data_IF_641066864757
#
_entry.id   IF_641066864757
#
_cell.length_a   1.000
_cell.length_b   1.000
_cell.length_c   1.000
_cell.angle_alpha   90.00
_cell.angle_beta   90.00
_cell.angle_gamma   90.00
#
_symmetry.space_group_name_H-M   'P 1'
#
loop_
_entity.id
_entity.type
_entity.pdbx_description
1 polymer ?
#
# COMPACT_ATOMS: atom_id res chain seq x y z
N UNK A 1 36.96 -19.65 29.59
CA UNK A 1 35.89 -20.29 29.03
C UNK A 1 34.98 -19.42 29.38
N UNK A 2 34.53 -18.44 30.14
CA UNK A 2 33.43 -17.25 29.89
C UNK A 2 32.75 -16.37 28.93
N UNK A 3 34.15 -15.96 28.28
CA UNK A 3 34.09 -14.78 27.27
C UNK A 3 33.84 -14.63 26.12
N UNK A 4 33.75 -16.34 25.56
CA UNK A 4 33.89 -16.77 23.75
C UNK A 4 32.03 -17.06 24.50
N UNK A 5 31.82 -17.93 25.13
CA UNK A 5 30.35 -17.86 25.48
C UNK A 5 29.28 -16.91 25.49
N UNK A 6 29.70 -15.20 26.08
CA UNK A 6 29.48 -14.10 25.94
C UNK A 6 29.16 -13.80 25.01
N UNK A 7 30.10 -13.92 23.75
CA UNK A 7 30.74 -13.38 22.48
C UNK A 7 29.57 -14.05 21.64
N UNK A 8 29.51 -15.29 21.83
CA UNK A 8 28.20 -16.61 20.75
C UNK A 8 27.23 -16.30 21.06
N UNK A 9 26.61 -16.08 23.00
CA UNK A 9 25.38 -15.38 22.93
C UNK A 9 25.03 -13.99 22.30
N UNK A 10 25.83 -12.85 22.25
CA UNK A 10 25.69 -11.83 21.71
C UNK A 10 25.56 -11.88 20.16
N UNK A 11 26.22 -13.14 19.20
CA UNK A 11 26.11 -13.22 18.25
C UNK A 11 24.82 -13.50 17.23
N UNK A 12 24.37 -14.66 18.23
CA UNK A 12 23.24 -15.17 18.04
C UNK A 12 21.76 -14.20 17.83
N UNK A 13 21.63 -13.25 18.96
CA UNK A 13 20.57 -12.18 19.84
C UNK A 13 20.71 -11.38 17.97
N UNK A 14 22.01 -11.10 17.83
CA UNK A 14 21.87 -9.67 16.70
C UNK A 14 21.15 -10.67 15.43
N UNK A 15 21.46 -12.04 14.89
CA UNK A 15 20.73 -12.77 13.71
C UNK A 15 19.39 -12.41 13.85
N UNK A 16 18.45 -12.64 15.33
CA UNK A 16 17.17 -12.35 15.23
C UNK A 16 16.34 -11.27 15.03
N UNK A 17 17.19 -10.09 14.86
CA UNK A 17 16.59 -8.79 14.61
C UNK A 17 16.30 -8.53 13.39
N UNK A 18 16.61 -9.41 12.33
CA UNK A 18 16.07 -9.07 11.27
C UNK A 18 14.95 -9.84 10.81
N UNK A 19 14.26 -8.99 11.21
CA UNK A 19 12.44 -9.42 11.10
C UNK A 19 12.84 -8.52 9.36
N UNK A 20 12.26 -8.77 7.94
CA UNK A 20 11.76 -8.21 7.03
C UNK A 20 10.11 -7.47 7.37
N UNK A 21 10.43 -6.36 7.86
CA UNK A 21 9.04 -5.72 7.94
C UNK A 21 7.98 -5.95 6.68
N UNK A 22 6.77 -6.63 7.64
CA UNK A 22 5.52 -7.09 6.29
C UNK A 22 5.09 -5.75 5.60
N UNK A 23 5.44 -5.87 4.11
CA UNK A 23 5.30 -4.47 3.76
C UNK A 23 3.81 -4.59 3.68
N UNK A 24 2.61 -3.26 4.16
CA UNK A 24 1.73 -2.70 4.30
C UNK A 24 0.85 -2.94 3.11
N UNK A 25 -0.22 -3.23 3.08
CA UNK A 25 -0.86 -3.11 1.76
C UNK A 25 -2.31 -2.59 1.78
N UNK A 26 -2.52 -1.71 0.84
CA UNK A 26 -4.12 -1.59 0.82
C UNK A 26 -4.29 -1.81 -0.16
N UNK A 27 -6.04 -1.62 -0.56
CA UNK A 27 -6.91 -1.71 -2.08
C UNK A 27 -7.97 -0.83 -1.93
N UNK A 28 -7.99 0.00 -2.73
CA UNK A 28 -9.33 0.78 -3.29
C UNK A 28 -10.14 0.02 -4.22
N UNK A 29 -11.02 0.73 -4.33
CA UNK A 29 -11.91 0.33 -5.48
C UNK A 29 -12.38 1.62 -6.00
N UNK A 30 -12.48 1.40 -7.35
CA UNK A 30 -12.22 3.15 -8.65
C UNK A 30 -13.89 3.09 -8.86
N UNK A 31 -14.78 4.14 -8.60
CA UNK A 31 -15.88 4.14 -8.72
C UNK A 31 -16.11 5.43 -9.97
N UNK A 32 -16.81 5.07 -11.03
CA UNK A 32 -17.08 6.17 -11.43
C UNK A 32 -18.22 7.39 -11.02
N UNK A 33 -18.61 8.22 -11.75
CA UNK A 33 -19.36 9.02 -11.46
C UNK A 33 -20.67 8.63 -11.40
N UNK A 34 -20.89 7.84 -11.98
CA UNK A 34 -22.33 6.68 -12.12
C UNK A 34 -22.69 5.76 -10.98
N UNK A 35 -21.53 5.63 -10.05
CA UNK A 35 -21.68 4.84 -9.41
C UNK A 35 -20.88 3.25 -9.49
N UNK A 36 -20.73 3.10 -11.12
CA UNK A 36 -20.23 1.68 -11.50
C UNK A 36 -19.23 1.71 -10.85
N UNK A 37 -18.43 0.31 -10.96
CA UNK A 37 -16.90 0.02 -10.80
C UNK A 37 -16.23 -0.15 -11.55
N UNK A 38 -14.94 1.02 -11.73
CA UNK A 38 -14.40 0.93 -12.77
C UNK A 38 -13.05 0.10 -12.73
N UNK A 39 -12.39 -0.34 -11.37
CA UNK A 39 -11.89 -1.22 -11.27
C UNK A 39 -10.55 -1.20 -10.08
N UNK A 40 -9.71 -1.14 -9.52
CA UNK A 40 -8.94 -1.70 -8.27
C UNK A 40 -7.73 -1.02 -8.35
N UNK A 41 -7.12 0.23 -7.15
CA UNK A 41 -6.45 0.26 -7.49
C UNK A 41 -5.35 -0.18 -5.96
N UNK A 42 -4.38 -0.92 -5.92
CA UNK A 42 -2.86 -2.00 -4.69
C UNK A 42 -2.09 -0.68 -4.44
N UNK A 43 -2.35 -0.05 -3.14
CA UNK A 43 -0.92 0.47 -2.89
C UNK A 43 -0.26 -0.53 -2.28
N UNK A 44 1.15 -0.66 -2.47
CA UNK A 44 1.81 -1.06 -1.64
C UNK A 44 3.41 -0.75 -1.22
N UNK A 45 3.44 -0.55 0.32
CA UNK A 45 4.49 0.35 0.74
C UNK A 45 5.85 -0.36 0.13
N UNK A 46 6.81 0.68 0.40
CA UNK A 46 8.32 0.32 0.12
C UNK A 46 9.08 1.38 0.35
N UNK A 47 10.57 0.89 0.58
CA UNK A 47 11.56 1.73 1.09
C UNK A 47 11.82 3.14 0.64
N UNK A 48 10.73 3.42 -0.53
CA UNK A 48 11.12 4.64 -1.06
C UNK A 48 9.69 5.21 -1.39
N UNK A 49 8.72 5.08 -1.15
CA UNK A 49 7.32 5.50 -1.16
C UNK A 49 6.00 4.41 -1.28
N UNK A 50 5.26 4.48 -1.48
CA UNK A 50 4.10 3.53 -1.98
C UNK A 50 3.95 3.84 -3.75
N UNK A 51 4.12 2.52 -3.89
CA UNK A 51 4.09 1.86 -5.16
C UNK A 51 2.09 2.14 -5.48
N UNK A 52 1.81 2.33 -6.67
CA UNK A 52 0.73 2.26 -7.03
C UNK A 52 -0.03 1.64 -8.24
N UNK A 53 -0.68 0.33 -8.26
CA UNK A 53 -0.86 -0.38 -9.17
C UNK A 53 -2.73 -0.59 -9.23
N UNK A 54 -2.80 0.01 -10.60
CA UNK A 54 -4.23 0.54 -11.05
C UNK A 54 -4.56 -0.74 -12.08
N UNK A 55 -6.03 -1.04 -11.94
CA UNK A 55 -6.17 -2.48 -13.08
C UNK A 55 -8.00 -1.94 -13.28
N UNK A 56 -7.68 -1.24 -14.21
CA UNK A 56 -8.77 -0.19 -14.81
C UNK A 56 -9.36 -0.62 -15.97
N UNK A 57 -11.12 -0.70 -15.71
CA UNK A 57 -11.47 -1.02 -17.32
C UNK A 57 -12.46 0.13 -17.75
N UNK A 58 -13.12 0.32 -18.63
CA UNK A 58 -14.11 0.78 -19.23
C UNK A 58 -13.91 2.89 -19.21
N UNK A 59 -12.18 2.96 -18.97
CA UNK A 59 -11.94 4.70 -19.30
C UNK A 59 -11.46 4.61 -20.59
N UNK A 60 -11.16 6.05 -21.05
CA UNK A 60 -11.00 6.28 -22.59
C UNK A 60 -9.71 6.32 -22.61
N UNK A 61 -8.76 5.94 -23.90
CA UNK A 61 -7.35 6.07 -23.89
C UNK A 61 -6.88 7.12 -23.98
N UNK A 62 -5.77 7.79 -23.37
CA UNK A 62 -5.34 9.30 -22.48
C UNK A 62 -4.85 8.80 -21.64
N UNK A 63 -4.18 9.96 -21.54
CA UNK A 63 -3.89 10.45 -19.71
C UNK A 63 -4.99 10.90 -18.89
N UNK A 64 -4.50 10.49 -17.19
CA UNK A 64 -5.40 10.23 -16.51
C UNK A 64 -4.29 10.83 -15.39
N UNK A 65 -5.05 11.95 -14.97
CA UNK A 65 -4.43 12.28 -13.40
C UNK A 65 -5.10 11.55 -12.65
N UNK A 66 -4.29 11.09 -11.21
CA UNK A 66 -4.87 10.32 -9.89
C UNK A 66 -4.60 11.40 -8.89
N UNK A 67 -4.94 11.40 -7.88
CA UNK A 67 -5.15 12.45 -6.63
C UNK A 67 -5.30 11.02 -5.08
N UNK A 68 -4.91 11.41 -4.52
CA UNK A 68 -5.51 10.95 -2.96
C UNK A 68 -5.98 12.06 -2.13
N UNK A 69 -7.51 11.26 -1.83
CA UNK A 69 -8.03 12.50 -0.83
C UNK A 69 -7.89 12.22 0.73
N UNK A 70 -7.70 13.14 1.54
CA UNK A 70 -7.69 12.95 2.50
C UNK A 70 -9.13 12.01 3.79
N UNK A 71 -10.30 12.38 2.85
CA UNK A 71 -11.24 11.48 3.36
C UNK A 71 -11.55 10.60 1.92
N UNK A 72 -12.28 9.39 2.72
CA UNK A 72 -13.09 8.65 1.63
C UNK A 72 -14.35 8.93 1.60
N UNK A 73 -14.86 10.35 1.57
CA UNK A 73 -16.06 10.39 0.70
C UNK A 73 -16.44 10.32 -0.57
N UNK A 74 -16.91 9.16 -1.14
CA UNK A 74 -17.95 8.98 -2.42
C UNK A 74 -19.30 8.90 -2.04
N UNK A 75 -20.13 10.01 -1.19
CA UNK A 75 -21.17 10.54 -1.20
C UNK A 75 -21.64 11.66 -2.77
N UNK A 76 -22.32 10.67 -3.57
CA UNK A 76 -22.98 10.87 -4.61
C UNK A 76 -24.10 12.31 -3.59
N UNK A 77 -23.36 13.62 -3.45
CA UNK A 77 -24.48 14.25 -3.07
C UNK A 77 -25.63 14.41 -3.87
N UNK A 78 -26.93 14.38 -3.02
CA UNK A 78 -28.14 14.28 -4.04
C UNK A 78 -28.60 15.80 -4.70
N UNK A 79 -28.42 15.70 -6.19
CA UNK A 79 -28.41 16.70 -7.39
C UNK A 79 -30.06 17.11 -6.31
N UNK A 80 -30.01 18.08 -5.86
CA UNK A 80 -30.88 19.46 -5.62
C UNK A 80 -31.49 19.67 -7.04
#
# INVERSE_FOLDING_TARGET
MSWLKMVLVSLVISALASSSAMTAQATAEIMGASGDMLGTMTLTETPHGVLLFADLVRILPGNHSYHVHEKNLHARLPKN
#
